data_IF_790078769374
#
_entry.id   IF_790078769374
#
_cell.length_a   1.000
_cell.length_b   1.000
_cell.length_c   1.000
_cell.angle_alpha   90.00
_cell.angle_beta   90.00
_cell.angle_gamma   90.00
#
_symmetry.space_group_name_H-M   'P 1'
#
loop_
_entity.id
_entity.type
_entity.pdbx_description
1 polymer ?
#
# COMPACT_ATOMS: atom_id res chain seq x y z
N UNK A 1 22.44 -23.77 -2.18
CA UNK A 1 21.77 -22.75 -3.44
C UNK A 1 20.38 -22.48 -3.17
N UNK A 2 19.84 -22.15 -2.33
CA UNK A 2 18.80 -21.21 -1.89
C UNK A 2 19.15 -19.73 -1.68
N UNK A 3 20.71 -19.45 -1.52
CA UNK A 3 21.00 -18.12 -1.09
C UNK A 3 20.93 -17.26 -2.66
N UNK A 4 20.77 -17.76 -3.87
CA UNK A 4 20.98 -17.54 -4.79
C UNK A 4 20.27 -16.39 -5.47
N UNK A 5 18.72 -16.98 -5.44
CA UNK A 5 17.78 -16.31 -5.50
C UNK A 5 17.87 -14.95 -4.98
N UNK A 6 17.91 -14.58 -3.71
CA UNK A 6 17.90 -12.92 -3.17
C UNK A 6 18.89 -12.63 -3.65
N UNK A 7 20.16 -13.09 -3.84
CA UNK A 7 20.97 -12.44 -3.97
C UNK A 7 20.76 -11.70 -5.57
N UNK A 8 19.99 -12.54 -6.57
CA UNK A 8 19.76 -11.99 -7.90
C UNK A 8 18.56 -10.71 -7.54
N UNK A 9 17.64 -10.96 -6.86
CA UNK A 9 16.64 -10.21 -6.34
C UNK A 9 17.10 -8.80 -5.71
N UNK A 10 18.27 -8.57 -4.72
CA UNK A 10 18.94 -7.66 -4.54
C UNK A 10 20.00 -6.80 -5.57
N UNK A 11 20.24 -7.55 -6.59
CA UNK A 11 21.21 -7.38 -7.36
C UNK A 11 20.34 -6.05 -8.48
N UNK A 12 19.33 -6.89 -9.04
CA UNK A 12 17.51 -6.22 -9.74
C UNK A 12 17.42 -4.93 -8.85
N UNK A 13 17.14 -4.72 -7.86
CA UNK A 13 16.96 -4.00 -7.23
C UNK A 13 17.99 -2.86 -7.13
N UNK A 14 19.50 -3.22 -7.54
CA UNK A 14 20.47 -2.49 -6.97
C UNK A 14 20.80 -1.73 -8.21
N UNK A 15 20.68 -2.26 -9.83
CA UNK A 15 20.64 -2.05 -11.08
C UNK A 15 19.65 -1.14 -11.15
N UNK A 16 18.37 -1.38 -10.59
CA UNK A 16 17.03 -0.11 -10.73
C UNK A 16 17.15 1.04 -9.98
N UNK A 17 18.04 1.00 -8.78
CA UNK A 17 18.82 2.06 -7.83
C UNK A 17 19.90 2.89 -8.73
N UNK A 18 20.41 2.38 -9.28
CA UNK A 18 21.72 2.58 -10.26
C UNK A 18 21.01 3.62 -11.39
N UNK A 19 19.78 3.14 -12.52
CA UNK A 19 19.39 4.01 -13.40
C UNK A 19 19.05 5.05 -12.74
N UNK A 20 17.96 5.07 -11.59
CA UNK A 20 17.02 5.99 -10.64
C UNK A 20 17.97 7.24 -10.38
N UNK A 21 19.42 7.15 -9.92
CA UNK A 21 20.40 7.74 -9.43
C UNK A 21 19.78 8.11 -7.84
N UNK A 22 19.68 6.64 -7.60
CA UNK A 22 19.53 6.45 -5.42
C UNK A 22 17.88 7.04 -5.41
N UNK A 23 17.44 7.08 -6.07
CA UNK A 23 16.14 7.53 -5.39
C UNK A 23 14.66 6.17 -6.32
N UNK A 24 14.45 5.89 -5.33
CA UNK A 24 13.08 4.34 -5.52
C UNK A 24 12.28 5.17 -5.80
N UNK A 25 11.63 6.78 -5.89
CA UNK A 25 10.07 7.22 -5.27
C UNK A 25 10.19 7.67 -4.00
N UNK A 26 9.15 8.64 -4.05
CA UNK A 26 8.50 8.95 -2.78
C UNK A 26 7.76 7.79 -2.07
N UNK A 27 7.88 8.05 -0.41
CA UNK A 27 7.19 6.90 0.27
C UNK A 27 5.53 7.96 0.22
N UNK A 28 4.46 7.54 0.89
CA UNK A 28 3.55 8.23 1.59
C UNK A 28 3.55 9.54 1.49
N UNK A 29 4.37 9.69 2.60
CA UNK A 29 4.49 11.29 2.89
C UNK A 29 5.10 12.38 1.79
N UNK A 30 6.29 11.63 1.14
CA UNK A 30 6.46 12.69 -0.07
C UNK A 30 5.71 12.48 -1.23
N UNK A 31 4.58 11.66 -1.59
CA UNK A 31 3.05 11.82 -2.61
C UNK A 31 2.67 13.11 -1.93
N UNK A 32 2.39 13.03 -0.90
CA UNK A 32 1.12 14.36 -0.07
C UNK A 32 2.13 15.64 0.07
N UNK A 33 3.56 15.62 0.06
CA UNK A 33 4.57 16.85 -0.12
C UNK A 33 4.57 17.56 -1.44
N UNK A 34 4.24 16.25 -2.60
CA UNK A 34 4.36 16.31 -4.01
C UNK A 34 3.45 17.06 -4.84
N UNK A 35 2.22 16.37 -3.92
CA UNK A 35 0.66 17.57 -4.10
C UNK A 35 0.87 18.96 -3.25
N UNK A 36 1.34 18.88 -2.27
CA UNK A 36 1.34 20.30 -1.86
C UNK A 36 2.18 21.60 -2.46
N UNK A 37 3.48 21.12 -2.77
CA UNK A 37 4.03 21.70 -3.61
C UNK A 37 3.83 21.97 -5.19
N UNK A 38 2.80 21.29 -4.98
CA UNK A 38 2.29 21.30 -6.99
C UNK A 38 3.11 20.82 -7.86
N UNK A 39 3.51 19.70 -7.43
CA UNK A 39 4.89 19.03 -8.44
C UNK A 39 3.96 18.17 -9.30
N UNK A 40 4.59 18.49 -10.87
CA UNK A 40 3.93 17.68 -11.89
C UNK A 40 4.02 15.87 -11.22
N UNK A 41 3.23 14.77 -11.68
CA UNK A 41 3.54 13.63 -11.49
C UNK A 41 4.62 12.85 -12.44
N UNK A 42 5.93 12.33 -12.01
CA UNK A 42 6.52 11.26 -12.62
C UNK A 42 6.18 9.95 -12.73
N UNK A 43 5.65 9.55 -13.77
CA UNK A 43 5.30 7.89 -13.61
C UNK A 43 5.86 6.72 -13.64
N UNK A 44 6.95 7.47 -14.36
CA UNK A 44 8.37 5.92 -14.56
C UNK A 44 9.08 6.35 -12.37
N UNK A 45 8.98 7.05 -11.87
CA UNK A 45 9.81 6.93 -10.21
C UNK A 45 8.54 6.11 -9.72
N UNK A 46 7.18 6.14 -9.86
CA UNK A 46 6.19 5.46 -9.62
C UNK A 46 6.25 3.87 -10.15
N UNK A 47 6.36 3.53 -10.97
CA UNK A 47 6.24 2.39 -11.74
C UNK A 47 8.07 1.93 -11.22
N UNK A 48 8.68 2.47 -11.72
CA UNK A 48 9.87 1.58 -11.09
C UNK A 48 9.87 1.32 -9.56
N UNK A 49 9.65 1.82 -8.41
CA UNK A 49 9.40 1.29 -7.33
C UNK A 49 8.59 0.09 -6.90
N UNK A 50 7.77 0.18 -7.92
CA UNK A 50 6.50 -0.78 -7.95
C UNK A 50 7.64 -2.17 -8.52
N UNK A 51 8.00 -2.30 -9.87
CA UNK A 51 9.01 -3.36 -10.23
C UNK A 51 10.28 -3.44 -9.26
N UNK A 52 10.67 -2.64 -8.43
CA UNK A 52 11.52 -2.94 -7.42
C UNK A 52 10.74 -4.07 -6.48
N UNK A 53 9.72 -3.81 -6.03
CA UNK A 53 9.22 -4.28 -4.99
C UNK A 53 9.22 -5.40 -5.10
N UNK A 54 8.45 -5.94 -6.82
CA UNK A 54 8.19 -6.86 -7.34
C UNK A 54 9.35 -7.78 -7.23
N UNK A 55 10.51 -7.57 -7.68
CA UNK A 55 11.34 -8.04 -7.87
C UNK A 55 12.12 -8.53 -6.23
N UNK A 56 12.33 -8.25 -5.58
CA UNK A 56 12.53 -7.96 -4.41
C UNK A 56 12.12 -9.32 -3.60
N UNK A 57 10.33 -8.94 -3.30
CA UNK A 57 9.24 -9.83 -2.58
C UNK A 57 9.41 -11.70 -3.91
N UNK A 58 9.51 -11.19 -4.78
CA UNK A 58 9.65 -12.39 -5.81
C UNK A 58 10.88 -13.25 -5.81
N UNK A 59 11.72 -12.33 -5.34
CA UNK A 59 13.32 -13.15 -5.56
C UNK A 59 13.39 -14.09 -3.92
N UNK A 60 12.21 -13.78 -3.42
CA UNK A 60 12.24 -14.47 -1.64
C UNK A 60 13.15 -14.10 -0.46
N UNK A 61 13.59 -12.54 -1.04
CA UNK A 61 13.82 -11.73 0.10
C UNK A 61 13.36 -11.66 1.55
N UNK A 62 13.68 -11.35 2.64
CA UNK A 62 13.06 -11.42 4.02
C UNK A 62 12.52 -9.92 4.38
N UNK A 63 11.63 -9.56 3.28
CA UNK A 63 10.76 -8.49 3.75
C UNK A 63 9.52 -9.19 3.41
N UNK A 64 8.37 -7.98 4.42
CA UNK A 64 7.14 -7.96 4.33
C UNK A 64 6.88 -7.16 3.14
N UNK A 65 5.21 -7.40 2.05
CA UNK A 65 4.66 -6.82 1.11
C UNK A 65 4.15 -5.61 1.52
N UNK A 66 3.86 -5.41 3.11
CA UNK A 66 2.96 -4.10 3.68
C UNK A 66 3.59 -2.89 3.31
N UNK A 67 5.12 -2.48 3.48
CA UNK A 67 5.19 -1.27 3.21
C UNK A 67 4.84 -0.76 0.99
N UNK A 68 5.19 -2.02 0.54
CA UNK A 68 5.45 -1.65 -0.99
C UNK A 68 4.11 -1.71 -1.24
N UNK A 69 2.79 -2.54 -0.60
CA UNK A 69 1.05 -2.18 -1.10
C UNK A 69 0.80 -1.48 -0.76
N UNK A 70 0.77 -0.50 0.41
CA UNK A 70 0.96 1.09 0.67
C UNK A 70 0.77 2.15 0.03
N UNK A 71 2.49 1.66 -0.31
CA UNK A 71 3.05 2.78 -1.31
C UNK A 71 2.41 2.60 -2.78
N UNK A 72 1.89 1.70 -3.27
CA UNK A 72 1.30 1.37 -4.25
C UNK A 72 -0.29 2.04 -4.42
N UNK A 73 -0.81 1.99 -3.48
CA UNK A 73 -2.09 2.60 -3.34
C UNK A 73 -2.11 4.01 -3.15
N UNK A 74 -1.10 4.12 -2.50
CA UNK A 74 -0.55 6.20 -2.43
C UNK A 74 -0.28 6.67 -4.11
N UNK A 75 0.50 6.00 -4.77
CA UNK A 75 0.83 6.24 -5.69
C UNK A 75 -0.11 5.98 -6.98
N UNK A 76 -0.70 5.22 -7.19
CA UNK A 76 -1.98 4.99 -7.90
C UNK A 76 -2.89 6.30 -7.47
N UNK A 77 -3.44 6.52 -6.20
CA UNK A 77 -4.30 7.30 -5.94
C UNK A 77 -3.66 8.72 -6.48
N UNK A 78 -2.43 9.19 -6.14
CA UNK A 78 -1.81 10.38 -6.98
C UNK A 78 -1.95 10.56 -8.60
N UNK A 79 -1.48 9.38 -8.94
CA UNK A 79 -2.08 9.33 -10.78
C UNK A 79 -3.28 9.31 -11.27
N UNK A 80 -4.85 9.39 -10.39
CA UNK A 80 -5.69 9.43 -10.29
C UNK A 80 -6.32 10.80 -10.07
N UNK A 81 -5.56 11.31 -8.70
CA UNK A 81 -5.94 12.70 -8.34
C UNK A 81 -5.23 13.73 -9.76
N UNK A 82 -4.40 13.43 -10.12
CA UNK A 82 -3.78 14.68 -10.87
C UNK A 82 -4.83 14.43 -12.07
N UNK A 83 -4.68 13.27 -12.83
CA UNK A 83 -5.89 12.92 -13.79
C UNK A 83 -7.15 13.60 -13.66
N UNK A 84 -8.03 13.22 -12.55
CA UNK A 84 -8.83 14.01 -12.26
C UNK A 84 -8.94 15.67 -11.66
N UNK A 85 -7.80 16.51 -11.77
CA UNK A 85 -7.25 17.51 -11.17
C UNK A 85 -8.05 18.24 -10.22
N UNK A 86 -8.15 16.92 -9.21
CA UNK A 86 -8.71 16.76 -7.97
C UNK A 86 -7.79 18.13 -6.80
N UNK A 87 -8.69 18.61 -6.02
CA UNK A 87 -8.30 19.39 -4.89
C UNK A 87 -7.37 18.71 -4.18
N UNK A 88 -6.45 19.37 -3.43
CA UNK A 88 -5.59 19.11 -2.44
C UNK A 88 -6.29 18.57 -1.28
N UNK A 89 -7.23 19.11 -0.65
CA UNK A 89 -8.02 17.95 0.54
C UNK A 89 -8.37 16.70 -0.05
N UNK A 90 -9.25 16.50 -1.39
CA UNK A 90 -10.04 15.84 -1.62
C UNK A 90 -8.99 14.51 -2.20
N UNK A 91 -7.69 15.15 -2.66
CA UNK A 91 -6.51 14.07 -3.07
C UNK A 91 -5.68 13.48 -2.07
N UNK A 92 -5.72 14.43 -0.87
CA UNK A 92 -5.56 13.64 0.49
C UNK A 92 -6.29 12.28 0.86
N UNK A 93 -7.35 13.08 0.84
CA UNK A 93 -8.82 11.79 1.45
C UNK A 93 -8.61 10.67 0.20
N UNK A 94 -8.37 10.61 -0.89
CA UNK A 94 -8.09 10.11 -1.81
C UNK A 94 -6.97 9.04 -1.78
N UNK A 95 -5.78 9.24 -1.51
CA UNK A 95 -4.36 8.89 -0.94
C UNK A 95 -4.48 7.95 0.13
N UNK A 96 -5.58 8.11 1.20
CA UNK A 96 -5.68 7.36 2.63
C UNK A 96 -7.02 6.32 2.42
N UNK A 97 -7.78 6.55 1.21
CA UNK A 97 -8.25 5.37 0.32
C UNK A 97 -7.68 4.15 -0.13
N UNK A 98 -6.79 4.74 -1.17
CA UNK A 98 -6.44 3.80 -2.21
C UNK A 98 -4.89 3.01 -1.42
N UNK A 99 -4.37 3.42 0.10
CA UNK A 99 -3.85 2.75 1.09
C UNK A 99 -4.29 2.06 1.66
N UNK A 100 -5.42 2.29 2.60
CA UNK A 100 -6.38 1.07 2.43
C UNK A 100 -6.99 -0.05 1.33
N UNK A 101 -7.16 0.09 0.54
CA UNK A 101 -7.21 -0.68 -0.86
C UNK A 101 -5.94 -1.54 -1.04
N UNK A 102 -4.79 -1.03 -1.14
CA UNK A 102 -3.73 -1.71 -1.36
C UNK A 102 -3.10 -2.56 -0.23
N UNK A 103 -3.02 -2.00 1.29
CA UNK A 103 -3.11 -3.07 2.22
C UNK A 103 -4.69 -4.20 2.11
N UNK A 104 -5.51 -3.76 2.02
CA UNK A 104 -7.14 -4.99 1.98
C UNK A 104 -6.47 -5.81 0.69
N UNK A 105 -5.78 -5.59 -0.36
CA UNK A 105 -5.30 -6.35 -1.57
C UNK A 105 -4.53 -7.12 -1.16
N UNK A 106 -3.57 -6.58 -0.62
CA UNK A 106 -2.08 -7.58 -0.11
C UNK A 106 -2.28 -8.80 0.96
N UNK A 107 -3.31 -8.19 1.76
CA UNK A 107 -3.56 -9.23 3.30
C UNK A 107 -4.61 -9.88 3.23
N UNK A 108 -5.64 -9.41 2.53
CA UNK A 108 -6.93 -10.15 2.37
C UNK A 108 -7.88 -9.47 3.86
N UNK A 109 -7.80 -8.55 4.32
CA UNK A 109 -8.03 -7.94 5.49
C UNK A 109 -8.12 -7.05 5.33
N UNK A 110 -9.69 -6.61 4.83
CA UNK A 110 -10.46 -4.96 5.05
C UNK A 110 -10.29 -4.36 6.12
N UNK A 111 -10.97 -5.47 6.80
CA UNK A 111 -11.09 -4.07 8.71
C UNK A 111 -9.77 -4.10 8.89
N UNK A 112 -9.13 -4.72 9.07
CA UNK A 112 -7.56 -4.37 9.44
C UNK A 112 -7.09 -3.24 8.86
N UNK A 113 -7.07 -3.03 6.86
CA UNK A 113 -7.06 -1.82 6.58
C UNK A 113 -7.26 -0.48 6.56
N UNK A 114 -8.54 -1.14 7.15
CA UNK A 114 -9.93 0.61 7.38
C UNK A 114 -9.50 0.85 8.63
N UNK A 115 -8.84 0.43 9.51
CA UNK A 115 -8.11 0.89 10.87
C UNK A 115 -6.83 1.53 10.51
N UNK A 116 -6.11 0.83 9.82
CA UNK A 116 -4.65 1.04 9.31
C UNK A 116 -4.77 2.70 8.63
N UNK A 117 -5.49 2.47 7.43
CA UNK A 117 -5.73 3.74 7.26
C UNK A 117 -6.09 4.76 7.79
N UNK A 118 -7.17 5.03 8.79
CA UNK A 118 -7.68 6.04 9.39
C UNK A 118 -6.80 6.25 10.94
N UNK A 119 -6.20 5.57 11.15
CA UNK A 119 -5.31 5.73 12.47
C UNK A 119 -4.04 5.84 12.09
N UNK A 120 -3.34 5.60 11.23
CA UNK A 120 -1.89 5.78 10.58
C UNK A 120 -1.83 6.91 9.03
N UNK A 121 -2.93 6.10 8.30
CA UNK A 121 -2.30 7.25 7.26
C UNK A 121 -2.84 8.37 7.02
N UNK A 122 -4.36 8.84 7.63
CA UNK A 122 -4.95 9.44 7.39
C UNK A 122 -4.67 10.55 8.44
N UNK A 123 -3.66 10.27 9.89
CA UNK A 123 -2.96 11.88 9.98
C UNK A 123 -1.55 12.07 9.80
N UNK A 124 -1.27 11.18 8.45
CA UNK A 124 -0.06 10.98 7.96
C UNK A 124 -0.13 11.98 6.50
N UNK A 125 -1.26 12.67 6.27
CA UNK A 125 -1.84 12.45 4.76
C UNK A 125 -2.35 13.97 4.84
N UNK A 126 -3.20 14.20 6.02
CA UNK A 126 -3.69 15.23 6.57
C UNK A 126 -3.28 16.23 7.51
N UNK A 127 -3.24 17.73 7.38
CA UNK A 127 -2.57 18.36 8.31
C UNK A 127 -3.71 19.03 9.81
N UNK A 128 -5.20 18.64 9.68
CA UNK A 128 -6.18 18.44 10.36
C UNK A 128 -5.80 17.05 11.09
N UNK A 129 -4.65 16.70 11.45
CA UNK A 129 -4.71 14.99 12.09
C UNK A 129 -5.67 14.94 13.28
N UNK A 130 -6.23 15.69 14.03
CA UNK A 130 -7.21 15.41 15.36
C UNK A 130 -8.96 15.89 14.62
N UNK A 131 -9.18 16.59 13.88
CA UNK A 131 -10.32 17.30 13.27
C UNK A 131 -11.42 15.52 13.29
N UNK A 132 -12.26 15.24 13.95
CA UNK A 132 -13.44 14.85 13.84
C UNK A 132 -13.89 14.55 12.39
N UNK A 133 -13.89 15.97 11.86
CA UNK A 133 -14.55 16.28 10.21
C UNK A 133 -13.81 15.48 9.44
N UNK A 134 -12.53 15.78 9.20
CA UNK A 134 -11.82 14.86 7.98
C UNK A 134 -11.69 13.31 8.29
N UNK A 135 -11.18 12.76 9.25
CA UNK A 135 -11.99 11.18 9.75
C UNK A 135 -13.03 10.83 9.25
N UNK A 136 -14.56 11.47 9.49
CA UNK A 136 -15.60 11.21 9.19
C UNK A 136 -16.21 10.94 7.58
N UNK A 137 -15.23 12.35 6.67
CA UNK A 137 -15.53 12.58 5.56
C UNK A 137 -14.11 11.61 5.29
N UNK A 138 -13.32 11.12 5.05
CA UNK A 138 -12.59 9.90 4.75
C UNK A 138 -12.60 8.31 4.70
N UNK A 139 -13.86 8.34 6.33
CA UNK A 139 -14.21 7.10 6.54
C UNK A 139 -15.06 6.11 5.41
N UNK A 140 -16.34 6.88 5.01
CA UNK A 140 -16.78 5.86 3.96
C UNK A 140 -16.17 5.85 2.71
N UNK A 141 -14.96 6.58 2.08
CA UNK A 141 -14.11 6.44 1.20
C UNK A 141 -13.24 5.17 1.53
N UNK A 142 -12.50 5.38 2.54
CA UNK A 142 -11.97 3.96 3.09
C UNK A 142 -12.39 2.54 2.84
N UNK A 143 -13.59 2.63 3.44
CA UNK A 143 -14.12 1.64 3.90
C UNK A 143 -14.99 0.67 2.48
N UNK A 144 -14.98 2.21 1.47
CA UNK A 144 -15.42 1.31 0.10
C UNK A 144 -14.84 0.60 -0.47
N UNK A 145 -13.18 1.61 -0.54
CA UNK A 145 -11.89 1.29 -1.52
C UNK A 145 -11.17 -0.66 -0.67
N UNK A 146 -11.55 -0.09 0.50
CA UNK A 146 -10.94 -1.65 0.76
C UNK A 146 -11.45 -2.85 0.93
N UNK A 147 -13.18 -2.78 0.87
CA UNK A 147 -14.12 -3.70 1.25
C UNK A 147 -14.18 -4.50 -0.88
N UNK A 148 -14.31 -2.72 -1.70
CA UNK A 148 -14.48 -3.56 -3.14
C UNK A 148 -12.99 -4.21 -3.59
N UNK A 149 -11.73 -3.80 -3.11
CA UNK A 149 -10.46 -4.63 -3.28
C UNK A 149 -10.47 -5.53 -2.52
N UNK A 150 -10.64 -6.26 -1.62
CA UNK A 150 -10.54 -7.81 -1.24
C UNK A 150 -11.63 -8.40 -1.72
N UNK A 151 -12.75 -7.67 -2.34
CA UNK A 151 -13.67 -8.50 -3.19
C UNK A 151 -12.91 -8.39 -4.53
N UNK A 152 -12.46 -7.78 -5.27
CA UNK A 152 -12.01 -8.27 -5.89
C UNK A 152 -10.33 -9.30 -6.19
N UNK A 153 -9.88 -8.73 -5.56
CA UNK A 153 -8.99 -10.27 -4.60
C UNK A 153 -9.50 -11.27 -4.56
N UNK A 154 -10.44 -11.63 -4.11
CA UNK A 154 -10.78 -12.89 -3.57
C UNK A 154 -11.34 -13.63 -4.84
N UNK A 155 -12.02 -12.75 -5.93
CA UNK A 155 -12.39 -12.99 -6.58
C UNK A 155 -11.26 -13.19 -8.23
N UNK A 156 -10.29 -13.04 -7.99
CA UNK A 156 -9.24 -13.09 -9.12
C UNK A 156 -8.02 -14.41 -8.33
N UNK A 157 -8.01 -14.00 -6.88
CA UNK A 157 -6.81 -14.95 -6.95
C UNK A 157 -7.53 -15.99 -5.77
N UNK A 158 -8.91 -16.20 -5.72
CA UNK A 158 -9.94 -17.20 -4.77
C UNK A 158 -9.21 -16.87 -3.40
N UNK A 159 -10.62 -17.09 -2.85
CA UNK A 159 -10.89 -16.75 -1.29
C UNK A 159 -10.12 -17.22 -0.24
N UNK A 160 -8.97 -17.87 -0.39
CA UNK A 160 -8.16 -18.51 0.99
C UNK A 160 -7.83 -17.21 2.11
N UNK A 161 -7.87 -17.62 3.16
CA UNK A 161 -6.78 -16.69 4.00
C UNK A 161 -5.69 -16.79 3.95
N UNK A 162 -5.71 -14.94 3.54
CA UNK A 162 -3.43 -15.44 3.48
C UNK A 162 -2.43 -16.11 4.68
N UNK A 163 -3.06 -16.98 5.69
CA UNK A 163 -2.91 -16.85 7.01
C UNK A 163 -3.20 -18.31 7.67
N UNK A 164 -3.81 -19.46 7.25
CA UNK A 164 -3.96 -20.74 7.36
C UNK A 164 -3.94 -21.26 8.78
N UNK A 165 -4.82 -20.85 10.00
CA UNK A 165 -4.14 -21.19 11.65
C UNK A 165 -4.20 -22.73 11.48
N UNK A 166 -3.34 -23.06 12.10
CA UNK A 166 -3.48 -25.11 12.68
C UNK A 166 -4.61 -24.83 13.72
N UNK A 167 -5.89 -25.25 12.92
CA UNK A 167 -6.56 -25.50 13.44
C UNK A 167 -6.59 -26.94 14.60
N UNK A 168 -5.88 -27.92 14.20
CA UNK A 168 -5.07 -28.86 15.30
C UNK A 168 -4.60 -28.12 16.48
N UNK A 169 -3.77 -27.19 16.85
CA UNK A 169 -3.02 -26.86 17.81
C UNK A 169 -4.07 -25.62 19.08
N UNK A 170 -5.32 -25.37 18.57
CA UNK A 170 -6.20 -24.92 19.09
C UNK A 170 -6.77 -25.90 19.51
N UNK A 171 -7.37 -27.11 19.07
CA UNK A 171 -8.03 -27.92 19.30
C UNK A 171 -7.38 -28.61 20.84
N UNK A 172 -5.86 -28.88 21.02
CA UNK A 172 -5.27 -28.81 21.69
C UNK A 172 -5.48 -28.36 22.70
N UNK A 173 -5.40 -27.28 22.81
CA UNK A 173 -5.51 -26.22 23.70
C UNK A 173 -6.60 -26.04 24.15
N UNK A 174 -7.96 -26.71 23.53
CA UNK A 174 -9.59 -26.61 23.83
C UNK A 174 -10.25 -27.63 25.03
N UNK A 175 -9.09 -28.50 24.65
CA UNK A 175 -9.70 -30.23 25.30
C UNK A 175 -8.59 -30.69 26.89
N UNK A 176 -8.59 -29.04 27.50
CA UNK A 176 -8.29 -29.41 29.17
C UNK A 176 -9.32 -28.17 29.60
#
# INVERSE_FOLDING_TARGET
EYVLFPLLGGLSVAAIMAIQGNNLGPGVKGIVQEIDDGKNIDLFKYGSKTAAAVATLGSGVSLGPEGPAVELGAGMSRIISEKLEMPRDVSHVMISAGCAAGVAAGFNAPLSAIVFALEIVQPSVVDDKDSPKTIRAAAPSVFVAASVSAIICDLLLGGGETFEVQKELIRMLGEN
#
